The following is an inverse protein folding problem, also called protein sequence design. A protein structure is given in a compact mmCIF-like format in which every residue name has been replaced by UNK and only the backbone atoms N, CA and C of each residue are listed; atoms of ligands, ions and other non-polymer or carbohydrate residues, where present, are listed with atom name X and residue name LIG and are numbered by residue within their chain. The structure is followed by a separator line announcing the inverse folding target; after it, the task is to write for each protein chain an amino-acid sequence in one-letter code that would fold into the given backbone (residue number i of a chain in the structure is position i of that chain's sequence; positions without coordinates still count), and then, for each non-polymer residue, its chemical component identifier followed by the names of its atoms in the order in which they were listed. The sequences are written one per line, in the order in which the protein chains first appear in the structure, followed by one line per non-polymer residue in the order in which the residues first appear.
data_IF_313749353601
#
_entry.id   IF_313749353601
#
_cell.length_a   1.000
_cell.length_b   1.000
_cell.length_c   1.000
_cell.angle_alpha   90.00
_cell.angle_beta   90.00
_cell.angle_gamma   90.00
#
_symmetry.space_group_name_H-M   'P 1'
#
loop_
_entity.id
_entity.type
_entity.pdbx_description
1 polymer ?
#
# COMPACT_ATOMS: atom_id res chain seq x y z
N UNK A 1 -16.45 -8.33 -34.69
CA UNK A 1 -17.13 -7.08 -34.23
C UNK A 1 -15.78 -7.06 -33.13
N UNK A 2 -14.98 -5.95 -33.31
CA UNK A 2 -13.47 -6.11 -32.43
C UNK A 2 -14.10 -4.72 -31.38
N UNK A 3 -14.07 -4.99 -30.22
CA UNK A 3 -14.17 -3.88 -29.11
C UNK A 3 -12.70 -3.14 -29.07
N UNK A 4 -12.89 -2.46 -29.47
CA UNK A 4 -11.48 -1.56 -29.17
C UNK A 4 -12.10 -0.97 -27.57
N UNK A 5 -11.55 -1.51 -26.92
CA UNK A 5 -11.49 -1.01 -25.77
C UNK A 5 -10.35 0.31 -25.48
N UNK A 6 -10.74 1.77 -25.59
CA UNK A 6 -9.85 2.48 -25.78
C UNK A 6 -9.73 2.86 -24.52
N UNK A 7 -8.63 2.59 -24.11
CA UNK A 7 -7.57 2.41 -22.83
C UNK A 7 -7.07 4.25 -23.06
N UNK A 8 -7.53 5.31 -22.43
CA UNK A 8 -7.13 6.31 -23.15
C UNK A 8 -6.13 6.32 -21.87
N UNK A 9 -4.93 6.08 -22.04
CA UNK A 9 -4.24 6.77 -20.70
C UNK A 9 -3.61 8.15 -20.64
N UNK A 10 -3.57 8.68 -19.59
CA UNK A 10 -3.30 9.77 -18.81
C UNK A 10 -1.93 10.10 -19.81
N UNK A 11 -1.21 9.61 -20.17
CA UNK A 11 -0.30 9.83 -21.36
C UNK A 11 -0.77 10.12 -22.93
N UNK A 12 -1.42 9.82 -23.55
CA UNK A 12 -2.42 9.95 -24.61
C UNK A 12 -2.78 11.13 -24.63
N UNK A 13 -3.98 11.09 -23.58
CA UNK A 13 -4.31 12.20 -23.48
C UNK A 13 -3.43 14.28 -23.25
N UNK A 14 -2.30 13.59 -22.39
CA UNK A 14 -1.55 14.76 -22.37
C UNK A 14 -0.69 15.37 -23.53
N UNK A 15 -0.78 14.05 -24.76
CA UNK A 15 0.54 14.15 -25.94
C UNK A 15 -0.27 14.18 -27.31
N UNK A 16 -1.64 14.31 -26.94
CA UNK A 16 -2.26 13.64 -28.03
C UNK A 16 -1.41 14.51 -29.87
N UNK A 17 -1.70 16.18 -29.11
CA UNK A 17 -1.09 16.93 -30.47
C UNK A 17 0.22 16.31 -30.85
N UNK A 18 1.60 15.38 -29.89
CA UNK A 18 2.19 14.99 -30.32
C UNK A 18 2.37 13.57 -31.05
N UNK A 19 1.37 12.80 -30.93
CA UNK A 19 1.32 11.70 -31.61
C UNK A 19 1.69 11.93 -32.89
N UNK A 20 2.48 10.49 -33.25
CA UNK A 20 3.25 10.08 -34.55
C UNK A 20 2.53 8.77 -35.29
N UNK A 21 2.38 8.05 -34.34
CA UNK A 21 1.73 7.04 -35.04
C UNK A 21 1.98 5.44 -33.79
N UNK A 22 1.90 4.36 -34.50
CA UNK A 22 2.01 3.57 -33.62
C UNK A 22 2.38 2.15 -34.61
N UNK A 23 3.40 1.59 -34.00
CA UNK A 23 3.90 0.45 -34.85
C UNK A 23 4.01 -0.85 -33.60
N UNK A 24 4.12 -2.43 -34.51
CA UNK A 24 4.69 -3.49 -33.46
C UNK A 24 6.12 -3.72 -33.91
N UNK A 25 6.52 -3.75 -32.68
CA UNK A 25 8.34 -3.75 -32.78
C UNK A 25 8.74 -5.13 -31.88
N UNK A 26 9.31 -6.13 -32.63
CA UNK A 26 9.63 -7.36 -31.83
C UNK A 26 8.21 -7.96 -30.86
N UNK A 27 6.85 -7.78 -31.37
CA UNK A 27 5.75 -7.78 -31.03
C UNK A 27 5.51 -7.38 -29.58
N UNK A 28 5.92 -6.12 -29.55
CA UNK A 28 5.65 -5.19 -28.65
C UNK A 28 4.89 -3.72 -29.58
N UNK A 29 3.51 -3.24 -29.16
CA UNK A 29 3.11 -2.55 -29.35
C UNK A 29 3.83 -1.27 -29.11
N UNK A 30 4.18 -0.60 -29.70
CA UNK A 30 5.12 0.99 -29.59
C UNK A 30 4.13 2.21 -30.00
N UNK A 31 3.90 3.23 -29.31
CA UNK A 31 3.11 4.36 -29.34
C UNK A 31 4.22 5.56 -29.07
N UNK A 32 4.26 6.30 -30.38
CA UNK A 32 5.15 7.33 -30.72
C UNK A 32 4.37 8.62 -30.69
N UNK A 33 5.40 9.58 -29.55
CA UNK A 33 5.32 10.86 -29.75
C UNK A 33 6.54 11.56 -29.85
N UNK A 34 6.48 12.10 -30.54
CA UNK A 34 7.48 13.97 -31.11
C UNK A 34 6.98 14.92 -30.50
N UNK A 35 7.66 14.70 -29.15
CA UNK A 35 7.52 16.16 -28.39
C UNK A 35 7.44 17.47 -29.00
N UNK A 36 8.17 17.65 -29.90
CA UNK A 36 8.84 19.07 -31.03
C UNK A 36 7.20 19.52 -31.27
N UNK A 37 6.45 18.58 -31.42
CA UNK A 37 5.13 19.14 -31.70
C UNK A 37 4.08 19.53 -30.74
N UNK A 38 4.47 19.40 -29.33
CA UNK A 38 4.02 19.51 -28.64
C UNK A 38 3.32 20.54 -27.72
N UNK A 39 2.59 21.14 -27.48
CA UNK A 39 2.61 22.91 -26.96
C UNK A 39 3.07 23.10 -25.54
N UNK A 40 4.39 23.70 -25.22
CA UNK A 40 5.08 23.95 -24.47
C UNK A 40 4.71 25.11 -23.84
N UNK A 41 3.95 25.95 -24.90
CA UNK A 41 4.16 27.37 -24.06
C UNK A 41 3.11 27.68 -22.66
N UNK A 42 2.37 27.02 -22.17
CA UNK A 42 1.62 27.32 -21.38
C UNK A 42 2.01 26.60 -20.06
N UNK A 43 3.24 25.18 -20.11
CA UNK A 43 4.30 25.08 -18.97
C UNK A 43 5.34 25.95 -18.88
N UNK A 44 5.84 26.58 -20.41
CA UNK A 44 7.25 27.32 -20.18
C UNK A 44 6.47 28.77 -19.56
N UNK A 45 5.75 29.03 -19.69
CA UNK A 45 5.00 30.67 -19.57
C UNK A 45 5.72 31.29 -20.46
N UNK A 46 5.30 31.31 -21.42
CA UNK A 46 5.98 31.95 -22.84
C UNK A 46 5.23 31.52 -23.86
N UNK A 47 5.05 32.90 -24.41
CA UNK A 47 4.40 32.69 -26.04
C UNK A 47 5.60 32.60 -26.54
N UNK A 48 6.61 32.94 -26.67
CA UNK A 48 7.54 32.98 -27.77
C UNK A 48 7.97 32.01 -28.45
N UNK A 49 8.21 31.92 -29.42
CA UNK A 49 8.25 30.89 -31.00
C UNK A 49 9.41 29.95 -29.95
N UNK A 50 8.97 28.62 -30.01
CA UNK A 50 10.16 27.56 -29.79
C UNK A 50 11.15 27.23 -30.93
N UNK A 51 12.27 26.71 -30.62
CA UNK A 51 13.29 26.30 -31.78
C UNK A 51 13.79 24.89 -30.59
N UNK A 52 14.32 23.71 -31.81
CA UNK A 52 14.15 22.45 -31.42
C UNK A 52 15.70 22.70 -31.98
N UNK A 53 16.36 21.62 -31.04
CA UNK A 53 18.03 21.32 -31.63
C UNK A 53 17.53 19.70 -32.50
N UNK A 54 18.29 19.83 -33.83
CA UNK A 54 18.02 18.77 -34.89
C UNK A 54 18.55 17.49 -33.90
N UNK A 55 19.17 17.29 -33.33
CA UNK A 55 19.54 16.23 -32.53
C UNK A 55 18.65 16.07 -31.86
N UNK A 56 18.04 14.51 -31.50
CA UNK A 56 16.87 13.95 -31.04
C UNK A 56 17.07 12.80 -29.96
N UNK A 57 16.88 12.31 -29.00
CA UNK A 57 16.98 10.88 -28.52
C UNK A 57 15.89 10.31 -28.05
N UNK A 58 15.64 8.54 -27.95
CA UNK A 58 14.87 8.25 -28.16
C UNK A 58 14.48 7.94 -26.35
N UNK A 59 13.17 8.10 -25.51
CA UNK A 59 13.30 7.70 -24.47
C UNK A 59 11.98 6.10 -24.39
N UNK A 60 11.92 5.04 -24.33
CA UNK A 60 10.77 4.10 -24.57
C UNK A 60 10.49 3.87 -23.22
N UNK A 61 9.07 3.86 -22.84
CA UNK A 61 8.52 3.93 -21.23
C UNK A 61 7.38 2.71 -21.48
N UNK A 62 7.41 1.21 -20.53
CA UNK A 62 6.48 0.70 -20.54
C UNK A 62 5.73 0.83 -19.91
N UNK A 63 4.36 0.46 -20.74
CA UNK A 63 2.81 0.68 -20.09
C UNK A 63 2.25 -0.20 -20.36
N UNK A 64 0.95 -0.01 -19.04
CA UNK A 64 -0.09 -1.33 -18.87
C UNK A 64 -0.46 -1.80 -20.19
N UNK A 65 -0.88 -3.03 -20.55
CA UNK A 65 -1.22 -3.61 -21.52
C UNK A 65 -2.32 -4.65 -21.32
N UNK A 66 -2.57 -5.28 -22.77
CA UNK A 66 -3.76 -6.90 -21.76
C UNK A 66 -2.14 -7.73 -22.11
N UNK A 67 -3.03 -8.71 -21.70
CA UNK A 67 -1.97 -9.91 -21.12
C UNK A 67 -1.02 -10.44 -22.48
N UNK A 68 -0.06 -10.90 -22.26
CA UNK A 68 0.72 -10.82 -23.47
C UNK A 68 0.78 -10.40 -24.41
N UNK A 69 0.55 -9.07 -24.59
CA UNK A 69 0.90 -7.71 -25.48
C UNK A 69 1.35 -6.76 -25.06
N UNK A 70 2.46 -6.71 -25.12
CA UNK A 70 3.44 -5.55 -24.02
C UNK A 70 3.21 -4.58 -25.28
N UNK A 71 3.19 -3.42 -24.32
CA UNK A 71 2.74 -1.90 -24.87
C UNK A 71 4.03 -1.04 -24.64
N UNK A 72 4.89 -0.19 -25.23
CA UNK A 72 5.38 1.01 -24.68
C UNK A 72 5.22 2.49 -25.70
N UNK A 73 4.83 3.35 -24.94
CA UNK A 73 5.51 4.64 -25.42
C UNK A 73 6.67 5.04 -26.05
N UNK A 74 7.12 5.49 -27.20
CA UNK A 74 8.41 6.24 -27.38
C UNK A 74 8.62 7.31 -27.25
N UNK A 75 9.31 8.50 -27.18
CA UNK A 75 9.15 9.73 -26.76
C UNK A 75 10.36 9.83 -27.48
N UNK A 76 10.36 10.88 -28.63
CA UNK A 76 11.51 11.44 -29.44
C UNK A 76 11.52 13.10 -28.07
N UNK A 77 12.51 12.94 -27.52
CA UNK A 77 13.07 14.33 -27.26
C UNK A 77 14.34 15.28 -27.68
N UNK A 78 13.97 16.13 -27.84
CA UNK A 78 15.48 17.06 -28.50
C UNK A 78 15.04 18.12 -27.14
N UNK A 79 16.66 19.08 -27.07
CA UNK A 79 16.65 20.23 -26.19
C UNK A 79 15.40 21.64 -26.56
N UNK A 80 14.89 22.29 -26.48
CA UNK A 80 14.32 23.53 -26.80
C UNK A 80 14.72 24.57 -26.77
N UNK A 81 14.49 25.82 -27.33
CA UNK A 81 15.15 27.09 -26.57
C UNK A 81 14.40 28.10 -26.93
N UNK A 82 14.17 29.32 -26.74
CA UNK A 82 13.59 30.44 -26.82
C UNK A 82 14.05 31.42 -26.18
N UNK A 83 13.58 32.86 -27.33
CA UNK A 83 14.09 34.15 -26.76
C UNK A 83 13.19 34.79 -25.60
N UNK A 84 13.32 35.33 -23.99
CA UNK A 84 12.63 35.81 -23.05
C UNK A 84 12.58 37.39 -23.59
N UNK A 85 11.78 38.03 -22.65
CA UNK A 85 11.23 38.99 -22.84
C UNK A 85 12.47 40.01 -22.91
N UNK A 86 13.95 39.73 -22.47
CA UNK A 86 15.23 40.26 -22.52
C UNK A 86 15.87 40.03 -23.71
N UNK A 87 15.26 39.15 -24.58
CA UNK A 87 15.98 39.24 -26.17
C UNK A 87 17.14 37.81 -25.31
N UNK A 88 17.34 37.01 -24.42
CA UNK A 88 18.13 36.00 -23.62
C UNK A 88 17.81 34.78 -24.03
N UNK A 89 18.73 34.06 -24.92
CA UNK A 89 18.37 33.00 -24.97
C UNK A 89 18.28 31.81 -24.07
N UNK A 90 16.96 31.06 -23.43
CA UNK A 90 16.74 30.11 -22.86
C UNK A 90 16.70 28.59 -23.44
N UNK A 91 17.06 27.55 -22.73
CA UNK A 91 17.58 26.30 -23.29
C UNK A 91 16.33 25.79 -21.89
N UNK A 92 15.72 24.52 -23.04
CA UNK A 92 14.71 23.90 -21.80
C UNK A 92 14.88 22.15 -22.55
N UNK A 93 14.77 21.22 -21.53
CA UNK A 93 14.38 19.93 -21.91
C UNK A 93 13.06 19.33 -21.53
N UNK A 94 12.08 19.46 -22.20
CA UNK A 94 11.07 18.60 -22.06
C UNK A 94 10.85 17.58 -21.16
N UNK A 95 9.94 17.77 -20.27
CA UNK A 95 10.05 16.38 -18.78
C UNK A 95 8.69 15.78 -19.75
N UNK A 96 8.75 14.59 -19.28
CA UNK A 96 7.42 14.09 -19.83
C UNK A 96 6.79 13.55 -18.74
N UNK A 97 5.81 14.32 -18.85
CA UNK A 97 4.42 13.90 -18.09
C UNK A 97 4.13 12.34 -17.66
N UNK A 98 3.47 12.17 -16.73
CA UNK A 98 3.04 10.81 -16.61
C UNK A 98 3.69 9.29 -16.41
N UNK A 99 4.86 9.48 -16.67
CA UNK A 99 6.29 8.54 -17.11
C UNK A 99 7.39 8.48 -15.95
N UNK A 100 7.85 8.14 -15.69
CA UNK A 100 9.49 8.14 -14.71
C UNK A 100 10.32 7.49 -15.79
N UNK A 101 10.65 8.29 -16.23
CA UNK A 101 11.80 8.44 -17.23
C UNK A 101 12.77 8.06 -16.95
N UNK A 102 13.75 7.48 -15.64
CA UNK A 102 14.59 7.25 -14.75
C UNK A 102 14.34 5.56 -14.68
N UNK A 103 13.34 5.08 -14.79
CA UNK A 103 12.81 3.57 -14.67
C UNK A 103 12.02 3.23 -15.86
N UNK A 104 11.92 3.73 -16.71
CA UNK A 104 11.20 3.73 -18.03
C UNK A 104 9.89 3.14 -17.61
N UNK A 105 9.13 3.60 -16.82
CA UNK A 105 7.82 3.00 -16.39
C UNK A 105 6.72 4.57 -16.54
N UNK A 106 5.62 3.40 -16.85
CA UNK A 106 3.93 4.58 -16.66
C UNK A 106 3.90 5.14 -15.76
N UNK A 107 3.46 6.05 -15.08
CA UNK A 107 2.93 6.36 -13.62
C UNK A 107 1.73 4.76 -13.41
N UNK A 108 0.81 4.37 -14.32
CA UNK A 108 0.00 3.68 -14.26
C UNK A 108 0.67 2.79 -13.77
N UNK A 109 1.70 2.07 -14.32
CA UNK A 109 2.86 0.42 -13.84
C UNK A 109 2.65 0.82 -12.88
N UNK A 110 3.49 1.83 -11.95
CA UNK A 110 4.09 2.03 -10.54
C UNK A 110 2.67 2.29 -10.32
N UNK A 111 1.84 3.29 -10.33
CA UNK A 111 0.67 2.89 -9.17
C UNK A 111 -0.06 1.85 -9.31
N UNK A 112 -0.35 0.49 -10.65
CA UNK A 112 -0.95 -0.48 -9.54
C UNK A 112 0.46 -1.44 -9.36
N UNK A 113 1.08 -1.59 -9.52
CA UNK A 113 2.37 -2.14 -8.41
C UNK A 113 2.13 -2.01 -7.35
N UNK A 114 2.61 -0.65 -6.82
CA UNK A 114 2.34 -0.15 -5.08
C UNK A 114 0.82 -0.26 -4.55
N UNK A 115 -0.22 0.21 -5.42
CA UNK A 115 -1.51 -0.37 -5.23
C UNK A 115 -1.47 -2.24 -4.36
N UNK A 116 -1.42 -2.97 -5.73
CA UNK A 116 -1.13 -4.53 -5.26
C UNK A 116 -0.23 -4.96 -3.79
N UNK A 117 0.84 -4.23 -3.64
CA UNK A 117 1.74 -4.20 -3.03
C UNK A 117 0.88 -3.49 -1.70
N UNK A 118 0.61 -2.46 -1.53
CA UNK A 118 0.05 -1.96 -0.25
C UNK A 118 -0.82 -2.31 0.32
N UNK A 119 -2.26 -2.12 -0.75
CA UNK A 119 -3.47 -2.86 -0.29
C UNK A 119 -3.81 -4.15 -0.64
N UNK A 120 -3.17 -4.82 -1.66
CA UNK A 120 -3.78 -6.09 -1.65
C UNK A 120 -2.90 -7.19 -0.99
N UNK A 121 -1.60 -6.90 -0.20
CA UNK A 121 -0.79 -7.32 0.10
C UNK A 121 0.11 -8.13 -0.56
N UNK A 122 0.10 -8.13 -1.68
CA UNK A 122 0.65 -9.06 -2.69
C UNK A 122 2.69 -9.06 -2.40
N UNK A 123 3.15 -9.78 -1.64
CA UNK A 123 4.29 -9.77 -1.93
C UNK A 123 5.40 -9.30 -3.23
N UNK A 124 6.30 -8.11 -2.87
CA UNK A 124 7.37 -7.92 -4.10
C UNK A 124 7.87 -8.96 -5.00
N UNK A 125 8.32 -9.94 -4.51
CA UNK A 125 8.67 -10.96 -5.29
C UNK A 125 7.68 -11.63 -6.14
N UNK A 126 6.69 -12.21 -5.76
CA UNK A 126 5.07 -12.02 -6.89
C UNK A 126 4.67 -10.96 -7.85
N UNK A 127 4.80 -9.74 -7.13
CA UNK A 127 4.48 -9.19 -8.18
C UNK A 127 5.68 -8.49 -9.63
N UNK A 128 7.22 -8.53 -9.59
CA UNK A 128 7.68 -8.85 -10.09
C UNK A 128 8.10 -9.95 -10.68
N UNK A 129 7.10 -11.30 -10.43
CA UNK A 129 6.94 -12.32 -10.97
C UNK A 129 5.31 -12.29 -12.02
N UNK A 130 4.84 -11.70 -11.23
CA UNK A 130 3.62 -11.42 -12.22
C UNK A 130 3.10 -9.98 -13.34
N UNK A 131 4.50 -9.14 -12.93
CA UNK A 131 4.24 -8.29 -14.22
C UNK A 131 5.48 -8.67 -15.24
N UNK A 132 6.36 -9.36 -15.25
CA UNK A 132 7.57 -10.46 -16.01
C UNK A 132 6.71 -11.04 -17.18
N UNK A 133 5.30 -11.86 -16.12
CA UNK A 133 5.14 -13.06 -16.52
C UNK A 133 3.71 -12.59 -17.60
N UNK A 134 2.58 -12.00 -16.87
CA UNK A 134 1.12 -11.68 -17.63
C UNK A 134 1.47 -10.03 -18.48
N UNK A 135 2.34 -9.35 -17.93
CA UNK A 135 2.71 -7.32 -18.97
C UNK A 135 3.42 -7.93 -19.58
N UNK A 136 4.43 -8.74 -18.89
CA UNK A 136 5.77 -8.94 -19.80
C UNK A 136 6.89 -7.59 -19.88
N UNK A 137 6.68 -6.91 -19.23
CA UNK A 137 7.59 -5.87 -18.32
C UNK A 137 8.52 -6.46 -17.35
N UNK A 138 9.37 -6.35 -17.04
CA UNK A 138 11.14 -6.44 -16.64
C UNK A 138 10.52 -5.64 -15.52
N UNK A 139 10.65 -6.03 -13.98
CA UNK A 139 10.41 -5.40 -12.77
C UNK A 139 11.49 -6.05 -11.53
N UNK A 140 12.12 -5.29 -10.84
CA UNK A 140 12.76 -5.85 -10.00
C UNK A 140 11.83 -5.35 -8.78
N UNK A 141 11.79 -6.59 -7.42
CA UNK A 141 11.61 -6.29 -6.27
C UNK A 141 11.91 -5.04 -5.48
N UNK A 142 13.26 -4.28 -5.66
CA UNK A 142 13.83 -3.31 -5.72
C UNK A 142 13.43 -1.99 -5.69
N UNK A 143 12.49 -2.29 -7.43
CA UNK A 143 12.06 -0.92 -7.80
C UNK A 143 11.05 -0.99 -7.76
N UNK A 144 9.93 -1.75 -7.03
CA UNK A 144 8.67 -1.58 -6.52
C UNK A 144 8.55 -0.94 -5.46
N UNK A 145 9.78 -1.69 -4.33
CA UNK A 145 9.86 -0.59 -3.24
C UNK A 145 10.61 0.64 -3.02
N UNK A 146 11.32 1.25 -3.98
CA UNK A 146 11.87 2.25 -4.02
C UNK A 146 10.09 2.90 -4.31
N UNK A 147 9.37 2.97 -5.51
CA UNK A 147 7.94 3.06 -5.69
C UNK A 147 7.26 3.21 -4.62
N UNK A 148 7.30 2.63 -3.47
CA UNK A 148 6.32 2.54 -2.42
C UNK A 148 7.13 3.61 -1.18
N UNK A 149 8.40 3.49 -1.09
CA UNK A 149 9.61 4.49 -0.13
C UNK A 149 8.88 5.97 -0.77
N UNK A 150 9.03 6.33 -2.68
CA UNK A 150 8.96 7.44 -2.91
C UNK A 150 6.93 8.20 -2.72
N UNK A 151 6.43 7.41 -2.86
CA UNK A 151 5.00 7.50 -2.36
C UNK A 151 5.13 7.97 -1.24
N UNK A 152 5.45 7.20 -0.02
CA UNK A 152 5.60 7.20 1.39
C UNK A 152 5.97 8.32 1.49
N UNK A 153 6.91 8.60 1.37
CA UNK A 153 7.69 10.33 1.38
C UNK A 153 6.78 11.29 0.81
N UNK A 154 5.96 11.42 0.06
CA UNK A 154 5.54 12.59 -0.10
C UNK A 154 3.60 12.26 0.56
N UNK A 155 3.55 11.47 1.17
CA UNK A 155 2.03 11.51 1.81
C UNK A 155 2.66 12.62 3.11
N UNK A 156 1.25 13.18 3.41
CA UNK A 156 1.19 14.20 4.67
C UNK A 156 1.93 13.37 5.75
N UNK A 157 2.23 13.99 6.71
CA UNK A 157 2.89 13.08 7.91
C UNK A 157 1.08 12.70 8.91
N UNK A 158 1.70 11.39 9.27
CA UNK A 158 0.29 10.83 10.17
C UNK A 158 -0.56 11.63 10.77
N UNK A 159 -0.22 12.70 11.45
CA UNK A 159 -0.93 13.80 12.50
C UNK A 159 -1.81 14.71 11.38
N UNK A 160 -1.20 15.07 10.38
CA UNK A 160 -2.10 16.27 9.73
C UNK A 160 -3.32 14.80 8.47
N UNK A 161 -3.24 13.91 8.20
CA UNK A 161 -4.05 13.07 8.08
C UNK A 161 -4.98 12.58 8.89
N UNK A 162 -4.62 12.57 10.51
CA UNK A 162 -5.64 12.53 11.70
C UNK A 162 -6.60 13.64 11.62
N UNK A 163 -6.02 15.25 11.60
CA UNK A 163 -7.10 15.91 11.52
C UNK A 163 -8.10 15.92 10.06
N UNK A 164 -6.98 15.57 9.04
CA UNK A 164 -7.97 15.75 7.86
C UNK A 164 -9.23 14.94 8.09
N UNK A 165 -8.79 13.31 8.34
CA UNK A 165 -9.73 12.16 8.33
C UNK A 165 -11.39 12.65 9.77
N UNK A 166 -10.68 13.28 10.93
CA UNK A 166 -11.72 14.26 11.46
C UNK A 166 -12.65 15.26 11.54
N UNK A 167 -11.99 15.88 10.65
CA UNK A 167 -12.75 16.78 9.89
C UNK A 167 -13.81 16.42 9.11
N UNK A 168 -13.54 15.13 7.70
CA UNK A 168 -13.68 14.65 7.18
C UNK A 168 -15.57 14.19 7.84
N UNK A 169 -15.53 13.35 8.74
CA UNK A 169 -16.16 12.03 9.38
C UNK A 169 -15.51 11.98 10.82
N UNK A 170 -15.94 12.73 12.10
CA UNK A 170 -15.89 12.83 13.26
C UNK A 170 -15.88 11.13 14.01
N UNK A 171 -15.32 10.80 14.51
CA UNK A 171 -15.27 9.47 14.92
C UNK A 171 -15.49 9.67 16.60
N UNK A 172 -15.74 8.58 17.39
CA UNK A 172 -15.87 8.69 18.72
C UNK A 172 -15.55 7.00 19.30
N UNK A 173 -15.32 6.28 18.73
CA UNK A 173 -15.24 4.84 18.53
C UNK A 173 -14.27 3.85 18.26
N UNK A 174 -13.09 3.68 18.44
CA UNK A 174 -11.80 3.60 17.91
C UNK A 174 -10.92 2.08 18.12
N UNK A 175 -10.81 0.98 17.27
CA UNK A 175 -9.65 -0.18 17.86
C UNK A 175 -8.04 0.20 17.60
N UNK A 176 -7.77 0.20 18.65
CA UNK A 176 -5.83 0.15 18.66
C UNK A 176 -5.11 -1.41 18.36
N UNK A 177 -4.87 -1.46 17.92
CA UNK A 177 -3.62 -2.65 17.57
C UNK A 177 -1.95 -2.80 17.59
N UNK A 178 -1.34 -3.57 17.87
CA UNK A 178 -0.14 -3.33 17.67
C UNK A 178 0.28 -4.31 16.91
N UNK A 179 1.56 -4.17 16.06
CA UNK A 179 1.82 -5.40 14.83
C UNK A 179 3.51 -5.15 14.82
N UNK A 180 4.34 -5.98 14.35
CA UNK A 180 5.89 -5.98 14.04
C UNK A 180 5.86 -6.58 13.31
N UNK A 181 6.23 -5.57 11.95
CA UNK A 181 6.16 -5.93 10.57
C UNK A 181 7.08 -7.16 10.59
N UNK A 182 7.53 -7.79 9.51
CA UNK A 182 8.56 -8.83 9.05
C UNK A 182 9.49 -8.16 8.69
N UNK A 183 10.61 -8.66 9.52
CA UNK A 183 12.33 -8.19 9.87
C UNK A 183 12.36 -6.85 10.44
N UNK A 184 11.53 -6.23 10.87
CA UNK A 184 11.86 -5.02 12.09
C UNK A 184 11.73 -5.10 13.38
N UNK A 185 12.38 -4.55 14.00
CA UNK A 185 12.27 -4.54 15.78
C UNK A 185 11.27 -3.31 16.01
N UNK A 186 10.79 -2.64 15.25
CA UNK A 186 9.89 -1.89 15.72
C UNK A 186 8.10 -2.15 15.55
N UNK A 187 7.86 -1.66 16.21
CA UNK A 187 6.03 -2.00 16.55
C UNK A 187 5.88 -0.99 15.93
N UNK A 188 4.16 -1.39 15.30
CA UNK A 188 3.86 -0.18 14.56
C UNK A 188 2.42 -0.28 14.88
N UNK A 189 2.03 0.65 15.87
CA UNK A 189 0.80 0.99 16.83
C UNK A 189 -0.36 1.65 15.68
N UNK A 190 -1.77 1.02 15.77
CA UNK A 190 -2.44 1.54 14.87
C UNK A 190 -3.69 2.00 15.29
N UNK A 191 -4.74 3.05 15.38
CA UNK A 191 -5.69 3.22 15.38
C UNK A 191 -6.63 3.54 14.42
N UNK A 192 -7.63 2.73 14.11
CA UNK A 192 -9.06 2.30 13.33
C UNK A 192 -9.97 3.08 13.95
N UNK A 193 -11.05 3.49 13.03
CA UNK A 193 -11.82 3.58 13.60
C UNK A 193 -13.84 2.43 13.21
N UNK A 194 -14.59 2.91 13.41
CA UNK A 194 -16.08 1.98 13.39
C UNK A 194 -15.89 1.32 12.04
N UNK A 195 -15.38 2.15 11.16
CA UNK A 195 -15.45 1.77 9.45
C UNK A 195 -14.42 1.35 8.75
N UNK A 196 -12.96 0.62 9.65
CA UNK A 196 -11.84 0.26 9.15
C UNK A 196 -11.26 1.73 9.12
N UNK A 197 -11.25 2.55 8.56
CA UNK A 197 -10.59 3.77 8.39
C UNK A 197 -9.56 3.52 9.48
N UNK A 198 -7.93 3.58 9.04
CA UNK A 198 -6.74 3.98 9.63
C UNK A 198 -6.74 5.42 9.91
N UNK A 199 -7.05 5.65 11.01
CA UNK A 199 -7.02 7.04 11.42
C UNK A 199 -5.51 7.55 11.44
N UNK A 200 -4.55 6.88 12.44
CA UNK A 200 -3.05 7.24 12.56
C UNK A 200 -2.49 6.00 12.84
N UNK A 201 -1.28 6.32 12.27
CA UNK A 201 -0.41 5.32 12.90
C UNK A 201 1.22 5.70 13.60
N UNK A 202 1.47 5.03 14.45
CA UNK A 202 2.97 5.45 15.13
C UNK A 202 3.87 3.95 15.29
N UNK A 203 4.94 4.50 15.24
CA UNK A 203 6.52 3.35 14.64
C UNK A 203 6.82 4.00 16.91
N UNK A 204 6.90 2.70 16.97
CA UNK A 204 7.36 2.64 18.68
C UNK A 204 8.67 1.99 18.72
N UNK A 205 9.36 1.98 19.76
CA UNK A 205 10.53 0.79 19.62
C UNK A 205 9.90 -0.52 20.02
N UNK A 206 8.53 -0.21 20.92
CA UNK A 206 8.03 -2.04 21.49
C UNK A 206 6.54 -1.37 22.03
N UNK A 207 5.64 -2.19 21.96
CA UNK A 207 4.46 -2.22 22.97
C UNK A 207 4.30 -1.63 24.19
N UNK A 208 5.15 -1.03 24.92
CA UNK A 208 5.20 -0.37 26.10
C UNK A 208 4.46 0.33 26.54
N UNK A 209 3.53 0.31 27.80
CA UNK A 209 2.52 1.55 28.41
C UNK A 209 2.89 2.84 28.04
N UNK A 210 4.32 3.31 28.43
CA UNK A 210 4.45 4.65 28.02
C UNK A 210 4.49 5.27 26.67
N UNK A 211 5.06 4.46 25.63
CA UNK A 211 4.89 4.68 24.42
C UNK A 211 3.44 4.91 23.74
N UNK A 212 2.96 3.69 24.19
CA UNK A 212 1.10 3.53 24.20
C UNK A 212 0.28 5.03 24.56
N UNK A 213 1.05 5.76 25.50
CA UNK A 213 0.36 6.61 26.67
C UNK A 213 0.94 7.41 25.81
N UNK A 214 1.82 8.11 25.34
CA UNK A 214 2.36 9.36 24.96
C UNK A 214 1.58 9.21 23.23
N UNK A 215 1.76 8.42 22.52
CA UNK A 215 0.91 8.39 21.56
C UNK A 215 -0.74 8.55 21.62
N UNK A 216 -1.30 7.98 22.40
CA UNK A 216 -2.56 8.20 22.58
C UNK A 216 -2.84 9.92 23.26
N UNK A 217 -2.10 10.58 24.09
CA UNK A 217 -2.22 11.79 24.10
C UNK A 217 -1.65 12.40 23.34
N UNK A 218 -1.10 12.43 22.10
CA UNK A 218 -0.91 12.90 20.76
C UNK A 218 -1.90 12.98 20.00
N UNK A 219 -3.08 11.79 20.59
CA UNK A 219 -4.26 11.48 19.02
C UNK A 219 -5.28 12.93 20.07
N UNK A 220 -5.17 13.03 21.40
CA UNK A 220 -6.11 13.64 21.94
C UNK A 220 -6.18 14.74 21.68
N UNK A 221 -4.83 15.12 21.93
CA UNK A 221 -4.68 16.54 21.33
C UNK A 221 -4.34 17.12 20.08
N UNK A 222 -4.54 16.11 19.25
CA UNK A 222 -5.01 16.65 18.07
C UNK A 222 -6.60 16.67 17.52
N UNK A 223 -7.07 16.57 18.75
CA UNK A 223 -8.66 16.53 18.74
C UNK A 223 -9.55 14.44 18.72
N UNK A 224 -8.94 13.75 18.78
CA UNK A 224 -9.46 12.41 18.54
C UNK A 224 -10.25 12.11 20.05
N UNK A 225 -11.57 12.14 19.81
CA UNK A 225 -12.93 12.01 20.95
C UNK A 225 -12.75 10.83 20.93
N UNK A 226 -13.04 9.90 22.29
CA UNK A 226 -13.12 8.33 22.25
C UNK A 226 -14.36 8.60 23.21
N UNK A 227 -15.11 7.52 23.18
CA UNK A 227 -16.66 7.01 23.75
C UNK A 227 -16.19 5.75 24.18
N UNK A 228 -16.00 5.07 23.23
CA UNK A 228 -15.53 3.21 23.26
C UNK A 228 -14.21 3.11 22.62
N UNK A 229 -13.44 2.74 23.20
CA UNK A 229 -12.42 2.16 23.10
C UNK A 229 -12.00 0.68 22.98
N UNK A 230 -11.53 0.10 21.88
CA UNK A 230 -11.44 -1.44 21.75
C UNK A 230 -9.66 -1.87 20.95
N UNK A 231 -9.08 -2.66 21.57
CA UNK A 231 -7.82 -3.24 21.83
C UNK A 231 -7.57 -4.47 22.15
N UNK A 232 -6.64 -5.03 21.90
CA UNK A 232 -6.16 -6.55 22.40
C UNK A 232 -6.57 -6.44 24.27
N UNK A 233 -6.21 -7.77 24.95
CA UNK A 233 -5.84 -7.54 26.40
C UNK A 233 -4.35 -7.20 27.10
N UNK A 234 -3.61 -6.56 25.98
CA UNK A 234 -2.23 -6.07 26.84
C UNK A 234 -2.46 -5.28 27.70
N UNK A 235 -1.90 -5.48 28.54
CA UNK A 235 -2.17 -4.53 29.68
C UNK A 235 -1.34 -3.18 29.43
N UNK A 236 -0.69 -3.08 28.78
CA UNK A 236 0.22 -1.81 28.21
C UNK A 236 -1.20 -1.10 27.68
N UNK A 237 -1.74 -1.33 26.54
CA UNK A 237 -2.90 -0.38 26.24
C UNK A 237 -4.10 -0.19 26.91
N UNK A 238 -4.35 -1.48 27.62
CA UNK A 238 -5.30 -1.04 28.52
C UNK A 238 -4.91 -0.13 29.47
N UNK A 239 -4.39 -0.05 29.98
CA UNK A 239 -3.74 1.24 30.90
C UNK A 239 -3.32 2.47 30.40
N UNK A 240 -2.78 2.40 29.02
CA UNK A 240 -2.43 3.79 28.48
C UNK A 240 -3.86 4.19 28.18
N UNK A 241 -4.77 3.47 27.38
CA UNK A 241 -6.43 3.58 27.14
C UNK A 241 -6.77 4.65 28.18
N UNK A 242 -7.11 3.74 29.71
CA UNK A 242 -7.66 4.53 30.75
C UNK A 242 -6.86 5.80 31.44
N UNK A 243 -5.94 5.43 31.43
CA UNK A 243 -4.92 7.02 31.80
C UNK A 243 -5.43 8.14 30.53
N UNK A 244 -5.34 7.68 29.19
CA UNK A 244 -5.49 9.29 28.77
C UNK A 244 -7.28 9.41 28.26
N UNK A 245 -7.88 8.42 28.42
CA UNK A 245 -9.19 8.32 28.10
C UNK A 245 -10.21 8.04 29.22
N UNK A 246 -10.15 8.58 30.45
CA UNK A 246 -10.54 7.87 31.79
C UNK A 246 -12.13 7.50 31.58
N UNK A 247 -12.44 8.55 30.79
CA UNK A 247 -14.39 7.93 30.29
C UNK A 247 -14.65 7.46 29.57
N UNK A 248 -13.30 6.98 29.01
CA UNK A 248 -13.83 6.02 27.73
C UNK A 248 -14.32 4.28 28.21
N UNK A 249 -15.19 4.12 27.49
CA UNK A 249 -15.63 2.65 27.47
C UNK A 249 -14.78 2.01 27.10
N UNK A 250 -13.64 0.71 28.00
CA UNK A 250 -13.19 0.01 27.27
C UNK A 250 -13.70 -1.65 27.35
N UNK A 251 -13.18 -2.51 25.87
CA UNK A 251 -13.84 -3.55 25.54
C UNK A 251 -12.14 -4.35 25.18
N UNK A 252 -11.82 -5.66 25.45
CA UNK A 252 -11.18 -6.00 24.75
C UNK A 252 -11.60 -6.52 22.86
N UNK A 253 -10.53 -6.67 22.51
CA UNK A 253 -10.73 -7.26 21.19
C UNK A 253 -11.63 -8.38 21.65
N UNK A 254 -12.73 -8.83 20.85
CA UNK A 254 -13.34 -10.66 20.29
C UNK A 254 -12.30 -11.33 20.37
N UNK A 255 -12.12 -10.55 18.97
CA UNK A 255 -10.90 -11.83 17.84
C UNK A 255 -9.58 -12.37 19.14
N UNK A 256 -8.82 -11.45 19.57
CA UNK A 256 -8.04 -12.19 20.28
C UNK A 256 -8.43 -12.58 21.69
N UNK A 257 -9.00 -12.12 22.34
CA UNK A 257 -9.81 -12.93 23.50
C UNK A 257 -10.08 -14.13 22.95
N UNK A 258 -11.10 -14.60 22.24
CA UNK A 258 -11.11 -15.77 21.52
C UNK A 258 -9.80 -16.57 20.96
N UNK A 259 -8.93 -15.65 20.66
CA UNK A 259 -7.53 -16.42 20.47
C UNK A 259 -6.70 -17.30 21.71
N UNK A 260 -6.86 -15.82 22.63
CA UNK A 260 -6.10 -16.48 23.93
C UNK A 260 -6.51 -17.82 24.68
N UNK A 261 -8.09 -17.21 24.92
CA UNK A 261 -8.94 -18.69 25.24
C UNK A 261 -8.15 -20.09 24.72
N UNK A 262 -8.62 -19.94 23.42
CA UNK A 262 -8.17 -20.98 22.44
C UNK A 262 -6.98 -21.47 22.15
N UNK A 263 -5.72 -20.49 22.72
CA UNK A 263 -4.10 -20.57 23.06
C UNK A 263 -4.52 -21.87 24.20
N UNK A 264 -4.57 -21.54 25.38
CA UNK A 264 -4.77 -21.42 27.26
C UNK A 264 -5.46 -23.12 26.91
N UNK A 265 -6.10 -23.06 25.64
CA UNK A 265 -7.03 -24.41 25.73
C UNK A 265 -6.16 -25.64 25.22
N UNK A 266 -5.48 -25.37 24.07
CA UNK A 266 -4.26 -25.66 22.98
C UNK A 266 -3.18 -25.94 24.01
N UNK A 267 -2.78 -25.43 25.17
CA UNK A 267 -1.41 -25.77 25.98
C UNK A 267 -2.18 -26.93 26.36
N UNK A 268 -3.05 -26.55 27.34
CA UNK A 268 -3.34 -27.53 28.44
C UNK A 268 -4.05 -28.92 27.75
N UNK A 269 -4.67 -29.27 26.46
CA UNK A 269 -4.58 -30.16 25.83
C UNK A 269 -3.13 -30.93 25.28
N UNK A 270 -2.57 -30.55 24.90
CA UNK A 270 -1.39 -30.63 24.75
C UNK A 270 -0.50 -31.24 25.94
N UNK A 271 -0.34 -30.84 26.96
CA UNK A 271 -0.03 -30.81 28.24
C UNK A 271 -0.25 -31.92 29.15
N UNK A 272 -2.04 -32.59 28.97
CA UNK A 272 -2.46 -33.70 29.13
C UNK A 272 -2.69 -34.77 28.17
N UNK A 273 -2.12 -34.85 26.71
CA UNK A 273 -1.60 -35.69 25.95
C UNK A 273 -0.59 -36.03 25.81
N UNK A 274 0.63 -35.16 26.18
CA UNK A 274 2.12 -35.79 26.90
C UNK A 274 1.96 -36.38 28.70
N UNK A 275 1.07 -36.24 28.91
CA UNK A 275 0.88 -36.85 30.23
C UNK A 275 0.42 -38.07 29.98
N UNK A 276 -0.52 -38.56 29.59
CA UNK A 276 -1.37 -39.96 28.56
C UNK A 276 0.18 -40.47 28.05
N UNK A 277 0.72 -40.12 27.16
CA UNK A 277 1.85 -40.55 26.85
C UNK A 277 2.77 -41.05 27.71
N UNK A 278 3.49 -40.44 28.42
CA UNK A 278 4.48 -40.21 29.57
C UNK A 278 3.84 -41.60 30.45
N UNK A 279 2.55 -41.67 30.75
CA UNK A 279 1.67 -42.23 31.87
C UNK A 279 1.45 -44.21 31.20
N UNK A 280 2.13 -44.26 30.13
CA UNK A 280 1.86 -45.35 29.50
C UNK A 280 0.53 -45.94 28.99
N UNK A 281 -0.61 -45.23 29.67
CA UNK A 281 -1.39 -45.55 29.25
C UNK A 281 -2.33 -45.43 28.39
N UNK A 282 -1.84 -45.06 27.47
CA UNK A 282 -2.11 -44.62 26.10
C UNK A 282 -2.77 -45.84 25.36
N UNK A 283 -2.13 -47.11 25.78
CA UNK A 283 -2.73 -48.57 25.62
C UNK A 283 -4.57 -48.36 25.83
N UNK A 284 -4.78 -48.35 27.06
CA UNK A 284 -6.38 -48.16 27.88
C UNK A 284 -7.63 -47.09 27.94
N UNK A 285 -6.92 -46.01 27.18
CA UNK A 285 -8.18 -44.72 26.77
C UNK A 285 -7.87 -44.72 25.46
N UNK A 286 -8.51 -45.27 24.23
CA UNK A 286 -8.95 -44.52 23.09
C UNK A 286 -10.01 -44.01 23.14
N UNK A 287 -11.09 -43.88 23.98
CA UNK A 287 -11.90 -42.96 24.47
C UNK A 287 -11.51 -41.58 24.57
N UNK A 288 -10.36 -41.18 25.37
CA UNK A 288 -10.32 -40.11 26.19
C UNK A 288 -9.30 -39.84 24.43
N UNK A 289 -8.73 -39.84 24.07
CA UNK A 289 -7.91 -39.78 22.61
C UNK A 289 -9.00 -39.21 21.42
N UNK A 290 -9.77 -40.31 21.55
CA UNK A 290 -11.27 -39.85 20.57
C UNK A 290 -11.43 -38.45 21.09
N UNK A 291 -12.08 -38.24 22.28
CA UNK A 291 -12.64 -37.07 23.32
C UNK A 291 -11.59 -36.10 22.35
N UNK A 292 -10.38 -36.13 22.52
CA UNK A 292 -9.87 -34.90 22.87
C UNK A 292 -9.39 -34.47 21.22
N UNK A 293 -9.15 -35.60 19.97
CA UNK A 293 -9.67 -35.51 18.60
C UNK A 293 -11.09 -34.48 17.99
N UNK A 294 -12.04 -35.09 18.67
CA UNK A 294 -13.34 -34.08 19.13
C UNK A 294 -13.37 -33.07 18.67
N UNK A 295 -12.54 -32.60 20.25
CA UNK A 295 -12.53 -31.03 20.80
C UNK A 295 -11.65 -30.35 19.80
N UNK A 296 -10.48 -31.33 19.45
CA UNK A 296 -9.83 -30.27 18.57
C UNK A 296 -10.68 -29.83 17.41
N UNK A 297 -11.37 -30.86 16.38
CA UNK A 297 -12.17 -30.52 15.46
C UNK A 297 -13.15 -29.30 15.57
N UNK A 298 -13.71 -29.61 16.98
CA UNK A 298 -14.98 -28.43 17.13
C UNK A 298 -14.06 -26.85 17.15
N UNK A 299 -12.75 -26.95 17.20
CA UNK A 299 -12.10 -25.72 17.05
C UNK A 299 -12.78 -24.32 15.95
N UNK A 300 -13.15 -25.34 14.68
CA UNK A 300 -13.37 -24.22 13.99
C UNK A 300 -14.83 -24.16 14.16
N UNK A 301 -15.61 -24.47 14.41
CA UNK A 301 -16.96 -24.03 14.69
C UNK A 301 -16.90 -23.13 15.79
N UNK A 302 -15.73 -23.19 16.41
CA UNK A 302 -15.99 -21.82 17.81
C UNK A 302 -15.11 -20.08 16.93
N UNK A 303 -14.91 -20.55 15.66
CA UNK A 303 -14.36 -19.22 15.13
C UNK A 303 -15.04 -18.93 14.16
N UNK A 304 -15.41 -19.61 13.91
CA UNK A 304 -17.08 -19.12 12.88
C UNK A 304 -18.02 -18.28 13.64
N UNK A 305 -17.57 -16.90 12.75
CA UNK A 305 -18.85 -15.69 12.72
C UNK A 305 -19.68 -16.28 12.65
N UNK A 306 -20.76 -15.71 14.11
CA UNK A 306 -21.93 -16.07 13.85
C UNK A 306 -22.89 -15.34 12.75
N UNK A 307 -23.17 -15.80 11.72
CA UNK A 307 -23.70 -15.04 10.51
C UNK A 307 -22.83 -15.57 8.58
N UNK A 308 -22.23 -16.30 8.69
CA UNK A 308 -21.76 -16.65 7.43
C UNK A 308 -21.89 -18.33 7.26
#
# INVERSE_FOLDING_TARGET
MTVQMQFTSAVTEIYQDALVGSSIENGTTVIQFDLRRHDFHQELGTKATLCWRKEAYHVDVHELSTFHNPMAYRFIVAQGCYLNDRHQRVYFTPEIKGVSTSQHMSQSVIRLACSLAVVCGVSLRHLALLFSVLFLIPMSKSSIKRWIDDIGGHLPPPEAMLRHLLALAPTTEWHMDGSYPLGTDTCVMVIKDEHDRILITHEAASENGEDARQFLQRCKDLGLKVTAAFSDYSQSFTEAIKAVYPHARFQADHFHTVKNIWGHLKKSLLSYRRQIKASGAAKKDEQLLARAKQLWKLRWSLLKKPGN
#
